data_IF_391932353678
#
_entry.id   IF_391932353678
#
_cell.length_a   1.000
_cell.length_b   1.000
_cell.length_c   1.000
_cell.angle_alpha   90.00
_cell.angle_beta   90.00
_cell.angle_gamma   90.00
#
_symmetry.space_group_name_H-M   'P 1'
#
loop_
_entity.id
_entity.type
_entity.pdbx_description
1 polymer ?
#
# COMPACT_ATOMS: atom_id res chain seq x y z
N UNK A 1 10.22 2.56 -11.40
CA UNK A 1 9.72 1.70 -11.79
C UNK A 1 9.80 1.18 -13.27
N UNK A 2 11.42 1.05 -13.49
CA UNK A 2 11.91 0.53 -14.95
C UNK A 2 11.81 -0.87 -15.19
N UNK A 3 11.97 -1.67 -13.73
CA UNK A 3 11.62 -3.30 -14.04
C UNK A 3 10.52 -3.22 -14.50
N UNK A 4 9.29 -2.95 -13.10
CA UNK A 4 7.58 -3.15 -13.86
C UNK A 4 7.60 -3.39 -15.24
N UNK A 5 7.94 -1.87 -15.52
CA UNK A 5 7.66 -1.52 -17.34
C UNK A 5 7.72 -2.33 -18.29
N UNK A 6 8.90 -2.98 -18.19
CA UNK A 6 10.00 -3.74 -18.86
C UNK A 6 9.23 -5.07 -18.68
N UNK A 7 8.86 -6.16 -17.31
CA UNK A 7 8.60 -7.20 -17.42
C UNK A 7 6.73 -7.25 -17.62
N UNK A 8 6.28 -5.99 -17.65
CA UNK A 8 4.99 -5.67 -18.53
C UNK A 8 4.58 -5.89 -20.11
N UNK A 9 5.78 -5.11 -20.69
CA UNK A 9 5.98 -5.31 -22.01
C UNK A 9 6.91 -6.86 -22.42
N UNK A 10 7.52 -7.34 -21.38
CA UNK A 10 7.81 -8.70 -21.50
C UNK A 10 6.61 -9.71 -21.75
N UNK A 11 5.67 -9.74 -20.62
CA UNK A 11 4.68 -10.39 -20.01
C UNK A 11 3.01 -9.96 -21.21
N UNK A 12 3.53 -9.51 -21.62
CA UNK A 12 1.61 -8.67 -22.08
C UNK A 12 2.06 -7.92 -23.29
N UNK A 13 3.23 -7.36 -23.70
CA UNK A 13 3.20 -6.63 -25.30
C UNK A 13 2.57 -5.56 -24.70
N UNK A 14 2.72 -4.58 -23.57
CA UNK A 14 1.77 -3.14 -23.52
C UNK A 14 2.43 -2.96 -22.59
N UNK A 15 2.25 -1.73 -21.91
CA UNK A 15 2.85 -0.62 -20.58
C UNK A 15 2.23 -0.93 -19.71
N UNK A 16 2.80 -0.77 -18.31
CA UNK A 16 1.96 -1.87 -17.25
C UNK A 16 0.76 -1.19 -17.04
N UNK A 17 0.92 0.46 -17.24
CA UNK A 17 -0.86 1.25 -17.09
C UNK A 17 -2.01 1.21 -17.96
N UNK A 18 -1.38 0.37 -19.18
CA UNK A 18 -2.38 -0.08 -19.89
C UNK A 18 -3.00 -1.55 -19.82
N UNK A 19 -2.57 -1.81 -18.51
CA UNK A 19 -2.55 -3.95 -18.53
C UNK A 19 -4.31 -3.53 -17.66
N UNK A 20 -4.92 -4.59 -17.58
CA UNK A 20 -5.66 -5.03 -16.88
C UNK A 20 -5.22 -4.87 -15.45
N UNK A 21 -6.39 -4.61 -14.30
CA UNK A 21 -5.69 -5.29 -12.89
C UNK A 21 -5.01 -6.42 -12.25
N UNK A 22 -6.17 -7.36 -13.73
CA UNK A 22 -5.41 -8.99 -13.66
C UNK A 22 -4.10 -9.39 -14.29
N UNK A 23 -3.83 -8.34 -15.34
CA UNK A 23 -2.12 -8.67 -15.43
C UNK A 23 -1.35 -7.40 -14.88
N UNK A 24 -1.53 -6.40 -14.17
CA UNK A 24 -1.10 -5.73 -13.38
C UNK A 24 -0.31 -6.50 -12.38
N UNK A 25 -1.52 -7.28 -11.39
CA UNK A 25 -1.34 -8.49 -9.88
C UNK A 25 -0.04 -9.31 -10.63
N UNK A 26 -0.36 -10.34 -12.18
CA UNK A 26 0.79 -10.84 -12.56
C UNK A 26 1.55 -10.49 -12.74
N UNK A 27 1.99 -9.62 -12.92
CA UNK A 27 3.75 -8.94 -13.16
C UNK A 27 4.02 -8.43 -11.98
N UNK A 28 3.33 -7.78 -10.83
CA UNK A 28 3.82 -7.90 -9.33
C UNK A 28 3.79 -8.81 -8.52
N UNK A 29 3.53 -9.50 -8.74
CA UNK A 29 3.26 -11.24 -8.56
C UNK A 29 4.57 -11.52 -8.48
N UNK A 30 4.97 -11.63 -10.11
CA UNK A 30 6.24 -12.39 -11.01
C UNK A 30 7.15 -11.44 -10.34
N UNK A 31 7.27 -9.74 -9.94
CA UNK A 31 8.43 -9.55 -9.00
C UNK A 31 8.59 -10.09 -7.83
N UNK A 32 7.58 -9.88 -7.45
CA UNK A 32 7.69 -10.82 -5.60
C UNK A 32 8.46 -12.03 -5.65
N UNK A 33 7.95 -12.76 -6.64
CA UNK A 33 8.40 -14.33 -6.36
C UNK A 33 9.80 -14.39 -7.23
N UNK A 34 10.56 -13.40 -7.76
CA UNK A 34 11.81 -13.22 -8.06
C UNK A 34 11.48 -13.89 -9.78
N UNK A 35 10.49 -14.01 -10.53
CA UNK A 35 10.33 -14.68 -11.88
C UNK A 35 9.93 -13.39 -12.69
N UNK A 36 9.95 -12.02 -12.31
CA UNK A 36 9.77 -11.00 -13.42
C UNK A 36 10.77 -11.45 -14.53
N UNK A 37 10.50 -11.16 -15.81
CA UNK A 37 11.46 -10.90 -16.89
C UNK A 37 11.91 -9.88 -17.01
N UNK A 38 13.12 -9.54 -17.65
CA UNK A 38 13.34 -8.07 -18.05
C UNK A 38 15.21 -8.36 -17.82
N UNK A 39 15.91 -7.75 -18.61
CA UNK A 39 17.29 -7.44 -18.47
C UNK A 39 18.01 -6.61 -16.63
N UNK A 40 16.91 -6.13 -16.68
CA UNK A 40 17.15 -5.02 -15.06
C UNK A 40 17.27 -5.91 -14.02
N UNK A 41 16.75 -7.18 -13.97
CA UNK A 41 16.59 -7.85 -12.76
C UNK A 41 17.96 -8.84 -12.62
N UNK A 42 18.69 -9.10 -13.57
CA UNK A 42 20.68 -9.62 -14.07
C UNK A 42 21.05 -9.07 -13.01
N UNK A 43 20.72 -7.71 -12.59
CA UNK A 43 21.45 -6.80 -11.76
C UNK A 43 20.93 -6.43 -10.80
N UNK A 44 19.69 -6.70 -10.21
CA UNK A 44 18.56 -5.82 -9.67
C UNK A 44 18.01 -6.94 -8.81
N UNK A 45 18.02 -7.58 -7.78
CA UNK A 45 16.88 -8.34 -6.93
C UNK A 45 15.68 -7.72 -6.87
N UNK A 46 14.43 -8.65 -7.74
CA UNK A 46 12.99 -8.06 -8.02
C UNK A 46 12.70 -7.98 -6.61
N UNK A 47 13.23 -9.54 -6.11
CA UNK A 47 11.97 -9.23 -4.32
C UNK A 47 12.26 -8.03 -3.89
N UNK A 48 13.62 -7.86 -3.41
CA UNK A 48 13.98 -6.45 -2.34
C UNK A 48 13.56 -5.60 -2.70
N UNK A 49 13.51 -5.08 -4.33
CA UNK A 49 12.80 -3.76 -4.72
C UNK A 49 10.98 -4.19 -5.10
N UNK A 50 10.93 -4.90 -5.06
CA UNK A 50 9.07 -5.21 -4.34
C UNK A 50 8.85 -4.65 -2.96
N UNK A 51 10.22 -5.09 -1.82
CA UNK A 51 9.80 -5.25 -0.64
C UNK A 51 9.67 -3.23 -0.44
N UNK A 52 11.12 -2.48 -1.25
CA UNK A 52 10.87 -1.30 -1.01
C UNK A 52 9.89 -0.84 -1.78
N UNK A 53 9.63 -0.98 -2.74
CA UNK A 53 8.05 -0.06 -3.28
C UNK A 53 6.66 -0.50 -2.49
N UNK A 54 6.76 -1.72 -1.91
CA UNK A 54 5.62 -1.86 -0.69
C UNK A 54 5.76 -0.68 0.38
N UNK A 55 7.30 -0.80 1.19
CA UNK A 55 7.63 0.24 2.09
C UNK A 55 7.43 1.61 1.67
N UNK A 56 7.64 2.35 0.35
CA UNK A 56 6.95 3.18 -0.30
C UNK A 56 5.54 3.64 -0.11
N UNK A 57 5.14 2.63 -0.58
CA UNK A 57 3.86 2.76 -1.10
C UNK A 57 3.25 2.81 0.58
N UNK A 58 3.51 2.04 1.43
CA UNK A 58 2.60 2.13 2.93
C UNK A 58 2.82 3.63 3.48
N UNK A 59 4.16 4.25 3.26
CA UNK A 59 4.20 5.58 3.97
C UNK A 59 3.68 6.43 3.33
N UNK A 60 3.68 6.52 1.79
CA UNK A 60 3.24 7.21 1.06
C UNK A 60 1.19 7.03 1.48
N UNK A 61 1.11 6.19 1.38
CA UNK A 61 -0.96 5.78 2.00
C UNK A 61 -0.99 6.34 3.06
N UNK A 62 -0.23 5.91 4.17
CA UNK A 62 -0.54 6.24 5.54
C UNK A 62 -0.26 8.01 5.46
N UNK A 63 0.56 8.44 4.77
CA UNK A 63 0.63 10.07 4.57
C UNK A 63 -0.62 11.19 4.14
N UNK A 64 -1.73 9.81 4.00
CA UNK A 64 -2.98 11.15 3.69
C UNK A 64 -3.39 10.44 4.93
N UNK A 65 -4.02 11.87 5.27
CA UNK A 65 -5.30 12.10 6.45
C UNK A 65 -6.43 11.07 6.62
N UNK A 66 -6.98 11.04 5.59
CA UNK A 66 -8.00 9.84 5.46
C UNK A 66 -7.64 8.11 5.28
N UNK A 67 -6.64 7.30 5.43
CA UNK A 67 -6.21 6.13 5.99
C UNK A 67 -6.62 5.67 7.14
N UNK A 68 -6.09 6.93 7.92
CA UNK A 68 -6.66 6.56 9.22
C UNK A 68 -8.10 6.30 10.05
N UNK A 69 -9.07 6.76 9.15
CA UNK A 69 -10.32 6.49 9.38
C UNK A 69 -11.00 4.62 9.00
N UNK A 70 -10.36 3.87 8.08
CA UNK A 70 -10.43 2.75 7.50
C UNK A 70 -10.10 1.50 8.30
N UNK A 71 -8.48 1.66 9.36
CA UNK A 71 -8.22 0.95 10.10
C UNK A 71 -8.63 1.25 11.84
N UNK A 72 -9.73 2.39 12.25
CA UNK A 72 -10.49 2.41 13.30
C UNK A 72 -9.61 2.98 14.23
N UNK A 73 -8.27 4.23 13.81
CA UNK A 73 -7.32 4.50 14.73
C UNK A 73 -7.42 5.94 14.83
N UNK A 74 -8.60 5.90 16.35
CA UNK A 74 -8.63 7.24 16.78
C UNK A 74 -7.46 7.85 17.92
N UNK A 75 -6.15 7.91 17.01
CA UNK A 75 -5.13 8.34 17.83
C UNK A 75 -4.50 9.46 17.14
N UNK A 76 -5.00 9.97 16.21
CA UNK A 76 -4.76 11.79 15.88
C UNK A 76 -4.99 12.40 17.31
N UNK A 77 -3.91 13.15 17.94
CA UNK A 77 -3.93 14.14 19.03
C UNK A 77 -3.26 15.71 18.01
N UNK A 78 -4.13 15.77 17.10
CA UNK A 78 -4.91 16.94 16.37
C UNK A 78 -5.84 17.65 15.97
N UNK A 79 -6.48 18.02 17.37
CA UNK A 79 -7.69 19.03 16.60
C UNK A 79 -9.01 18.63 16.29
N UNK A 80 -9.89 17.66 17.27
CA UNK A 80 -10.04 18.26 18.45
C UNK A 80 -9.40 17.74 19.87
N UNK A 81 -9.00 18.06 20.48
CA UNK A 81 -8.51 18.13 21.91
C UNK A 81 -9.45 17.41 22.22
N UNK A 82 -8.93 16.19 23.25
CA UNK A 82 -10.05 15.00 24.23
C UNK A 82 -10.95 16.07 25.43
N UNK A 83 -11.85 16.62 24.62
CA UNK A 83 -12.59 17.20 25.34
C UNK A 83 -13.66 16.45 26.68
N UNK A 84 -13.82 15.63 26.35
CA UNK A 84 -14.09 14.01 27.76
C UNK A 84 -13.08 13.56 27.78
N UNK A 85 -13.02 13.79 29.48
CA UNK A 85 -12.26 13.55 30.32
C UNK A 85 -12.10 12.77 31.45
N UNK A 86 -13.88 12.48 31.98
CA UNK A 86 -14.32 11.47 32.94
C UNK A 86 -13.72 10.01 32.78
N UNK A 87 -13.93 9.95 33.55
CA UNK A 87 -14.18 8.14 34.10
C UNK A 87 -14.91 7.62 33.02
N UNK A 88 -14.62 6.67 31.97
CA UNK A 88 -15.38 6.04 31.32
C UNK A 88 -16.61 7.07 30.02
N UNK A 89 -16.39 8.19 30.12
CA UNK A 89 -16.46 9.32 29.35
C UNK A 89 -16.39 8.88 27.69
N UNK A 90 -17.05 8.59 26.33
CA UNK A 90 -17.10 8.35 25.87
C UNK A 90 -16.83 9.52 24.48
N UNK A 91 -15.80 9.64 23.60
CA UNK A 91 -16.73 10.67 22.45
C UNK A 91 -17.34 10.01 21.66
N UNK A 92 -18.11 10.86 20.69
CA UNK A 92 -19.05 9.99 20.23
C UNK A 92 -18.79 9.22 18.55
N UNK A 93 -17.40 9.61 18.77
CA UNK A 93 -16.76 8.53 17.88
C UNK A 93 -16.20 7.39 18.37
N UNK A 94 -16.07 7.05 19.10
CA UNK A 94 -16.18 5.56 20.05
C UNK A 94 -16.80 4.64 19.72
N UNK A 95 -16.88 3.82 19.16
CA UNK A 95 -18.05 2.52 19.54
C UNK A 95 -18.35 2.28 20.86
N UNK A 96 -19.78 1.60 20.64
CA UNK A 96 -20.40 1.20 21.61
C UNK A 96 -19.82 -0.56 21.78
N UNK A 97 -19.92 -0.74 22.97
CA UNK A 97 -19.19 -2.31 23.24
C UNK A 97 -20.18 -3.13 22.44
N UNK A 98 -20.27 -3.80 21.82
CA UNK A 98 -21.20 -5.07 20.93
C UNK A 98 -21.61 -5.69 22.25
N UNK A 99 -22.88 -6.18 22.81
CA UNK A 99 -23.62 -7.32 23.85
C UNK A 99 -23.20 -8.04 23.38
#
# INVERSE_FOLDING_TARGET
>A
MGGIRESARVMFGAPFEQLTGLQQDAVLQAVQNETAPGPIWDTLSANRFFEELLAEMTENYYAHPLAHEEIGYAGMADVPGWSKIGLNEKEDREPEEVS
#
